data_IF_920261730307
#
_entry.id   IF_920261730307
#
_cell.length_a   1.000
_cell.length_b   1.000
_cell.length_c   1.000
_cell.angle_alpha   90.00
_cell.angle_beta   90.00
_cell.angle_gamma   90.00
#
_symmetry.space_group_name_H-M   'P 1'
#
loop_
_entity.id
_entity.type
_entity.pdbx_description
1 polymer ?
#
# COMPACT_ATOMS: atom_id res chain seq x y z
N UNK A 1 14.58 14.70 4.16
CA UNK A 1 13.73 14.11 4.05
C UNK A 1 13.76 12.65 4.01
N UNK A 2 13.32 12.04 5.07
CA UNK A 2 13.22 10.79 4.71
C UNK A 2 11.89 10.42 4.92
N UNK A 3 11.55 8.99 4.17
CA UNK A 3 9.97 8.37 4.23
C UNK A 3 9.30 8.67 5.75
N UNK A 4 10.34 8.51 7.16
CA UNK A 4 9.65 8.24 8.46
C UNK A 4 9.26 9.38 9.08
N UNK A 5 10.39 10.81 8.35
CA UNK A 5 9.94 11.97 8.32
C UNK A 5 8.22 12.62 8.02
N UNK A 6 8.14 12.15 6.32
CA UNK A 6 7.05 12.41 5.72
C UNK A 6 5.40 11.79 6.59
N UNK A 7 5.60 10.80 6.86
CA UNK A 7 4.97 9.38 7.48
C UNK A 7 4.52 10.39 8.93
N UNK A 8 5.20 10.77 9.68
CA UNK A 8 5.49 11.89 10.89
C UNK A 8 4.49 12.63 10.90
N UNK A 9 4.68 13.47 9.56
CA UNK A 9 3.41 14.75 9.07
C UNK A 9 1.84 14.70 8.96
N UNK A 10 1.92 13.31 8.11
CA UNK A 10 0.59 12.81 8.15
C UNK A 10 -0.11 12.03 9.20
N UNK A 11 0.59 11.66 10.29
CA UNK A 11 0.54 10.90 11.62
C UNK A 11 -0.03 9.50 11.16
N UNK A 12 0.90 9.25 10.21
CA UNK A 12 0.60 7.48 9.76
C UNK A 12 1.91 6.74 10.52
N UNK A 13 1.04 5.46 11.06
CA UNK A 13 2.06 4.59 11.85
C UNK A 13 2.36 3.43 10.50
N UNK A 14 3.16 2.28 10.49
CA UNK A 14 3.38 1.13 9.86
C UNK A 14 2.23 0.54 9.46
N UNK A 15 1.73 0.37 10.85
CA UNK A 15 0.03 -0.50 10.76
C UNK A 15 -0.61 -0.01 9.73
N UNK A 16 -0.90 1.84 9.20
CA UNK A 16 -1.51 2.39 8.64
C UNK A 16 -1.32 2.17 7.13
N UNK A 17 0.36 2.44 6.76
CA UNK A 17 0.92 1.77 5.60
C UNK A 17 0.35 0.30 5.30
N UNK A 18 0.65 -0.43 6.41
CA UNK A 18 0.45 -1.86 5.99
C UNK A 18 -1.50 -2.20 5.29
N UNK A 19 -1.81 -1.34 6.26
CA UNK A 19 -3.52 -1.89 6.28
C UNK A 19 -4.19 -0.86 4.69
N UNK A 20 -3.10 0.37 3.98
CA UNK A 20 -3.85 0.55 2.68
C UNK A 20 -3.14 0.05 1.77
N UNK A 21 -1.77 -0.94 1.53
CA UNK A 21 -1.39 -1.74 1.29
C UNK A 21 -1.99 -2.83 0.90
N UNK A 22 -3.10 -3.30 2.15
CA UNK A 22 -3.69 -4.35 1.87
C UNK A 22 -5.03 -4.44 1.56
N UNK A 23 -5.38 -3.00 1.38
CA UNK A 23 -6.96 -2.49 0.73
C UNK A 23 -6.62 -2.47 -0.73
N UNK A 24 -5.52 -1.95 -0.99
CA UNK A 24 -4.98 -2.34 -2.42
C UNK A 24 -5.10 -3.01 -2.97
N UNK A 25 -3.94 -4.33 -2.26
CA UNK A 25 -4.78 -5.52 -2.79
C UNK A 25 -6.22 -6.18 -2.95
N UNK A 26 -6.68 -5.85 -1.72
CA UNK A 26 -8.00 -6.28 -1.71
C UNK A 26 -9.09 -6.11 -2.98
N UNK A 27 -8.52 -4.61 -3.03
CA UNK A 27 -9.26 -4.32 -4.43
C UNK A 27 -8.88 -4.60 -6.08
N UNK A 28 -7.66 -5.06 -5.99
CA UNK A 28 -6.80 -5.71 -7.38
C UNK A 28 -7.10 -7.33 -7.36
N UNK A 29 -7.67 -7.87 -6.47
CA UNK A 29 -8.36 -9.24 -6.34
C UNK A 29 -9.40 -9.37 -6.94
N UNK A 30 -10.03 -8.10 -6.22
CA UNK A 30 -11.39 -8.01 -6.70
C UNK A 30 -11.81 -7.76 -7.66
N UNK A 31 -11.16 -6.39 -8.92
CA UNK A 31 -11.10 -6.41 -9.98
C UNK A 31 -10.68 -7.60 -11.21
N UNK A 32 -9.45 -8.40 -10.52
CA UNK A 32 -9.28 -10.06 -11.12
C UNK A 32 -10.77 -10.86 -11.20
N UNK A 33 -11.72 -10.76 -9.88
CA UNK A 33 -12.70 -11.76 -10.06
C UNK A 33 -13.63 -11.13 -10.80
N UNK A 34 -13.87 -9.57 -10.87
CA UNK A 34 -15.00 -9.00 -11.79
C UNK A 34 -14.88 -9.13 -13.37
N UNK A 35 -13.38 -9.23 -13.40
CA UNK A 35 -12.82 -9.40 -15.51
C UNK A 35 -12.35 -10.77 -15.35
N UNK A 36 -12.23 -11.68 -14.76
CA UNK A 36 -11.35 -12.70 -15.16
C UNK A 36 -12.28 -13.81 -14.56
N UNK A 37 -12.79 -13.48 -13.53
CA UNK A 37 -13.71 -14.37 -12.74
C UNK A 37 -13.37 -15.45 -11.54
N UNK A 38 -13.51 -16.25 -11.01
CA UNK A 38 -13.46 -17.23 -9.57
C UNK A 38 -12.29 -17.80 -9.91
N UNK A 39 -12.17 -18.42 -11.25
CA UNK A 39 -10.69 -19.91 -11.93
C UNK A 39 -9.60 -18.56 -11.62
N UNK A 40 -9.79 -17.32 -12.62
CA UNK A 40 -8.50 -16.77 -12.41
C UNK A 40 -7.94 -16.39 -10.79
N UNK A 41 -8.63 -15.78 -10.32
CA UNK A 41 -8.48 -15.65 -8.38
C UNK A 41 -7.70 -16.49 -7.96
N UNK A 42 -8.97 -17.82 -8.37
CA UNK A 42 -8.41 -19.05 -7.49
C UNK A 42 -6.46 -19.21 -8.14
N UNK A 43 -6.30 -19.03 -9.34
CA UNK A 43 -4.75 -19.72 -9.50
C UNK A 43 -4.21 -18.69 -8.94
N UNK A 44 -4.07 -16.85 -8.98
CA UNK A 44 -3.26 -16.15 -8.18
C UNK A 44 -2.93 -16.44 -7.05
N UNK A 45 -4.25 -16.92 -6.56
CA UNK A 45 -4.20 -17.20 -4.85
C UNK A 45 -3.20 -18.57 -4.60
N UNK A 46 -3.77 -19.44 -5.66
CA UNK A 46 -3.02 -21.23 -4.89
C UNK A 46 -1.51 -20.76 -5.52
N UNK A 47 -1.11 -20.17 -6.96
CA UNK A 47 0.45 -19.77 -6.63
C UNK A 47 1.42 -19.61 -5.80
N UNK A 48 0.47 -18.79 -4.64
CA UNK A 48 1.74 -18.35 -3.44
C UNK A 48 2.05 -16.99 -3.33
N UNK A 49 1.53 -16.21 -4.68
CA UNK A 49 2.00 -14.62 -4.81
C UNK A 49 1.46 -14.19 -4.84
N UNK A 50 0.27 -13.74 -4.67
CA UNK A 50 0.10 -13.38 -3.17
C UNK A 50 0.29 -12.89 -1.99
N UNK A 51 0.85 -14.20 -1.26
CA UNK A 51 1.63 -14.27 0.13
C UNK A 51 2.65 -13.30 -0.27
N UNK A 52 3.65 -13.94 -1.06
CA UNK A 52 4.52 -13.39 -1.23
C UNK A 52 5.03 -11.91 -1.32
N UNK A 53 4.07 -11.28 -2.24
CA UNK A 53 3.06 -9.53 -1.85
C UNK A 53 2.92 -8.94 -0.67
N UNK A 54 2.35 -9.92 0.11
CA UNK A 54 1.90 -9.19 1.37
C UNK A 54 3.31 -9.27 2.24
N UNK A 55 4.06 -10.20 2.04
CA UNK A 55 5.14 -10.44 3.47
C UNK A 55 5.95 -9.21 3.26
N UNK A 56 6.07 -8.79 4.41
CA UNK A 56 6.82 -7.80 4.43
C UNK A 56 6.70 -6.17 3.50
N UNK A 57 5.02 -6.15 2.96
CA UNK A 57 5.19 -5.55 2.22
C UNK A 57 5.26 -3.85 2.35
N UNK A 58 5.28 -3.54 3.75
CA UNK A 58 4.98 -2.48 4.24
C UNK A 58 6.56 -1.60 4.56
N UNK A 59 7.41 -2.69 4.56
CA UNK A 59 9.01 -2.43 4.83
C UNK A 59 9.81 -2.19 3.60
N UNK A 60 9.08 -3.12 2.50
CA UNK A 60 9.43 -3.39 0.95
C UNK A 60 9.53 -1.73 0.28
N UNK A 61 7.84 -1.10 0.95
CA UNK A 61 7.17 0.13 0.20
C UNK A 61 8.42 0.93 0.93
N UNK A 62 8.42 1.02 2.12
CA UNK A 62 9.04 2.20 3.04
C UNK A 62 10.61 2.41 2.16
N UNK A 63 11.52 1.15 1.96
CA UNK A 63 12.47 1.50 1.32
C UNK A 63 12.30 1.87 0.06
N UNK A 64 11.49 1.47 -0.90
CA UNK A 64 11.41 1.73 -2.05
C UNK A 64 11.23 3.58 -2.26
N UNK A 65 10.18 3.97 -1.05
CA UNK A 65 10.30 5.41 -1.17
C UNK A 65 11.56 6.03 -0.11
N UNK A 66 11.86 5.35 0.51
CA UNK A 66 13.45 6.26 1.07
C UNK A 66 14.43 5.85 -0.42
N UNK A 67 14.89 5.04 -1.35
CA UNK A 67 15.54 4.83 -2.50
C UNK A 67 14.94 6.23 -3.34
N UNK A 68 13.78 6.44 -3.29
CA UNK A 68 13.42 7.55 -4.50
C UNK A 68 13.36 8.24 -3.59
N UNK A 69 13.02 9.18 -2.86
CA UNK A 69 13.64 10.53 -2.40
C UNK A 69 15.01 10.80 -1.74
N UNK A 70 15.91 9.81 -1.19
CA UNK A 70 17.23 9.44 -1.32
C UNK A 70 18.05 9.94 -2.75
N UNK A 71 17.80 9.50 -3.71
CA UNK A 71 18.06 9.71 -5.31
C UNK A 71 17.63 10.24 -6.36
N UNK A 72 16.36 11.78 -5.83
CA UNK A 72 16.03 12.32 -5.98
C UNK A 72 15.54 12.16 -7.43
N UNK A 73 14.94 10.44 -7.45
CA UNK A 73 14.43 9.88 -9.04
C UNK A 73 12.85 10.31 -8.26
N UNK A 74 12.32 10.26 -7.74
CA UNK A 74 10.56 10.65 -7.60
C UNK A 74 10.61 12.61 -7.11
N UNK A 75 9.24 13.18 -7.54
CA UNK A 75 9.40 14.25 -6.44
C UNK A 75 8.48 13.88 -5.52
N UNK A 76 8.95 14.76 -4.52
CA UNK A 76 8.43 14.50 -3.27
C UNK A 76 6.74 14.55 -3.51
N UNK A 77 5.72 15.29 -4.01
CA UNK A 77 4.85 15.60 -4.37
C UNK A 77 4.03 14.57 -4.78
N UNK A 78 4.47 13.23 -5.55
CA UNK A 78 3.93 12.22 -5.44
C UNK A 78 3.84 11.09 -4.52
N UNK A 79 4.66 11.19 -3.48
CA UNK A 79 5.05 10.62 -2.13
C UNK A 79 3.71 11.33 -1.15
N UNK A 80 3.56 12.50 -1.23
CA UNK A 80 2.57 12.92 -0.60
C UNK A 80 1.50 13.01 -1.05
N UNK A 81 0.87 12.61 -2.63
CA UNK A 81 -0.65 12.26 -2.65
C UNK A 81 -0.43 10.83 -2.49
N UNK A 82 0.35 10.24 -2.08
CA UNK A 82 -0.17 8.51 -1.63
C UNK A 82 -0.31 8.90 -0.65
N UNK A 83 0.25 9.30 0.65
CA UNK A 83 0.46 9.53 1.72
C UNK A 83 -0.83 10.10 2.17
N UNK A 84 -1.43 11.02 1.60
CA UNK A 84 -2.26 11.36 1.93
C UNK A 84 -3.62 10.46 1.35
N UNK A 85 -3.94 9.63 0.64
CA UNK A 85 -4.58 8.79 0.58
C UNK A 85 -4.62 7.61 1.85
N UNK A 86 -3.14 7.02 2.11
CA UNK A 86 -3.34 6.00 3.58
C UNK A 86 -3.92 7.40 4.68
N UNK A 87 -3.81 8.50 4.86
CA UNK A 87 -4.55 9.17 5.56
C UNK A 87 -6.00 9.01 5.83
N UNK A 88 -6.43 9.19 4.60
CA UNK A 88 -7.99 8.87 4.47
C UNK A 88 -8.37 7.41 4.26
N UNK A 89 -7.67 6.49 4.27
CA UNK A 89 -7.88 5.11 4.79
C UNK A 89 -7.99 4.87 5.52
N UNK A 90 -7.25 5.85 6.88
CA UNK A 90 -6.83 5.45 8.53
C UNK A 90 -8.23 6.14 8.61
N UNK A 91 -8.63 7.37 8.62
CA UNK A 91 -9.72 8.08 8.70
C UNK A 91 -11.00 7.28 8.70
N UNK A 92 -11.28 6.32 7.72
CA UNK A 92 -12.36 5.25 6.94
C UNK A 92 -12.43 3.72 7.96
N UNK A 93 -11.03 3.27 8.30
CA UNK A 93 -10.71 2.17 9.34
C UNK A 93 -11.56 2.72 10.23
N UNK A 94 -11.51 3.86 10.71
CA UNK A 94 -11.97 3.77 12.45
C UNK A 94 -13.50 4.64 12.54
N UNK A 95 -13.45 4.92 11.26
CA UNK A 95 -14.96 5.67 10.81
C UNK A 95 -16.63 4.39 10.43
N UNK A 96 -15.66 3.05 10.32
CA UNK A 96 -16.62 2.35 9.45
C UNK A 96 -17.58 2.02 11.08
N UNK A 97 -18.74 1.40 11.21
CA UNK A 97 -19.34 0.90 12.44
C UNK A 97 -18.54 -0.39 12.59
#
# INVERSE_FOLDING_TARGET
>A
MTIHELLKEYNLETDDVRWSLCRRMAAQLTDLLNEEGPDALTRKLWSGEVGDELYNMEERWIQTQDDHLSRKKRDESHIRDELSVFSADKIKRFSSP
#
